data_IF_829016024719
#
_entry.id   IF_829016024719
#
_cell.length_a   1.000
_cell.length_b   1.000
_cell.length_c   1.000
_cell.angle_alpha   90.00
_cell.angle_beta   90.00
_cell.angle_gamma   90.00
#
_symmetry.space_group_name_H-M   'P 1'
#
loop_
_entity.id
_entity.type
_entity.pdbx_description
1 polymer ?
#
# COMPACT_ATOMS: atom_id res chain seq x y z
N UNK A 1 -15.77 -1.57 -5.20
CA UNK A 1 -14.71 -0.77 -4.93
C UNK A 1 -13.75 -0.75 -6.20
N UNK A 2 -12.91 -0.49 -6.66
CA UNK A 2 -12.39 -0.38 -8.00
C UNK A 2 -10.96 -0.82 -7.29
N UNK A 3 -10.48 -1.66 -8.16
CA UNK A 3 -9.11 -2.20 -8.09
C UNK A 3 -8.02 -0.93 -8.67
N UNK A 4 -6.77 -0.69 -7.89
CA UNK A 4 -6.24 0.24 -8.38
C UNK A 4 -5.15 0.07 -9.84
N UNK A 5 -5.15 -1.41 -9.84
CA UNK A 5 -4.04 -1.90 -10.91
C UNK A 5 -4.76 -1.91 -12.05
N UNK A 6 -6.15 -2.73 -12.14
CA UNK A 6 -6.37 -3.22 -13.66
C UNK A 6 -7.90 -2.49 -13.34
N UNK A 7 -8.59 -1.54 -12.71
CA UNK A 7 -9.66 -0.84 -12.79
C UNK A 7 -11.24 -1.92 -12.86
N UNK A 8 -11.06 -3.28 -12.34
CA UNK A 8 -12.20 -4.28 -11.80
C UNK A 8 -12.46 -4.25 -11.11
N UNK A 9 -14.37 -4.21 -11.25
CA UNK A 9 -14.93 -4.11 -9.44
C UNK A 9 -14.79 -5.21 -8.80
N UNK A 10 -14.36 -5.16 -7.35
CA UNK A 10 -14.42 -5.93 -6.44
C UNK A 10 -15.38 -5.47 -5.14
N UNK A 11 -15.93 -6.79 -4.58
CA UNK A 11 -16.40 -6.20 -3.22
C UNK A 11 -15.48 -5.91 -2.31
N UNK A 12 -16.10 -5.47 -1.12
CA UNK A 12 -15.35 -4.17 -0.11
C UNK A 12 -14.59 -5.51 0.89
N UNK A 13 -15.25 -6.62 1.02
CA UNK A 13 -15.30 -7.38 2.00
C UNK A 13 -13.85 -8.55 1.53
N UNK A 14 -13.94 -8.76 -0.21
CA UNK A 14 -12.72 -9.13 -0.44
C UNK A 14 -11.23 -8.97 -1.17
N UNK A 15 -11.06 -7.41 -1.16
CA UNK A 15 -10.60 -6.77 -1.32
C UNK A 15 -9.37 -6.60 -0.49
N UNK A 16 -8.06 -6.48 -0.99
CA UNK A 16 -7.32 -6.41 -0.48
C UNK A 16 -6.70 -5.06 -0.19
N UNK A 17 -6.73 -4.32 0.88
CA UNK A 17 -6.37 -2.95 1.46
C UNK A 17 -5.04 -3.08 2.02
N UNK A 18 -4.25 -2.04 1.07
CA UNK A 18 -2.51 -1.71 1.49
C UNK A 18 -2.85 -0.67 1.97
N UNK A 19 -2.34 -0.46 3.09
CA UNK A 19 -2.03 0.57 3.72
C UNK A 19 -0.40 1.04 3.68
N UNK A 20 -0.03 2.03 2.96
CA UNK A 20 1.22 2.58 2.83
C UNK A 20 1.73 3.89 3.44
N UNK A 21 2.28 4.93 4.08
CA UNK A 21 2.98 5.69 4.50
C UNK A 21 3.62 5.95 3.26
N UNK A 22 3.43 7.11 2.80
CA UNK A 22 3.64 8.27 1.47
C UNK A 22 4.74 9.92 2.31
N UNK A 23 5.31 9.34 1.54
CA UNK A 23 6.16 10.84 2.29
C UNK A 23 6.23 11.78 0.89
N UNK A 24 5.80 12.95 0.80
CA UNK A 24 6.00 13.80 -0.38
C UNK A 24 7.15 13.97 -0.70
N UNK A 25 8.70 14.13 -0.06
CA UNK A 25 9.81 14.33 -0.39
C UNK A 25 10.49 12.96 -0.37
N UNK A 26 11.42 12.80 -1.09
CA UNK A 26 13.27 11.78 -0.77
C UNK A 26 13.36 11.95 0.51
N UNK A 27 13.78 10.55 1.04
CA UNK A 27 14.49 10.47 2.37
C UNK A 27 16.06 11.73 3.03
N UNK A 28 16.63 11.83 1.14
CA UNK A 28 17.65 12.74 1.74
C UNK A 28 16.88 14.34 2.03
N UNK A 29 16.68 14.13 0.69
CA UNK A 29 15.64 16.04 1.23
C UNK A 29 15.15 16.19 2.25
N UNK A 30 14.28 15.06 2.66
CA UNK A 30 13.34 15.09 4.08
C UNK A 30 14.54 15.36 5.36
N UNK A 31 15.63 14.46 4.87
CA UNK A 31 16.81 14.87 6.27
C UNK A 31 17.20 16.36 6.18
N UNK A 32 17.53 17.22 4.73
CA UNK A 32 17.84 18.30 5.14
C UNK A 32 16.87 19.78 5.25
N UNK A 33 15.52 19.06 4.73
CA UNK A 33 14.35 20.43 5.01
C UNK A 33 14.28 19.86 6.92
N UNK A 34 13.96 18.78 7.42
CA UNK A 34 13.68 18.82 8.82
C UNK A 34 15.09 19.39 9.42
N UNK A 35 16.57 19.00 9.02
CA UNK A 35 17.48 20.37 9.61
C UNK A 35 16.85 21.54 9.46
N UNK A 36 16.59 22.01 8.41
CA UNK A 36 16.32 23.51 8.36
C UNK A 36 14.61 23.49 9.13
N UNK A 37 14.03 23.05 9.94
CA UNK A 37 12.97 23.17 10.48
C UNK A 37 11.82 23.36 9.86
N UNK A 38 11.60 22.28 8.75
CA UNK A 38 10.57 22.71 7.55
C UNK A 38 9.76 21.35 8.23
N UNK A 39 8.18 21.36 8.50
CA UNK A 39 7.48 20.61 9.11
C UNK A 39 6.67 19.99 7.56
N UNK A 40 6.70 18.76 7.76
CA UNK A 40 6.16 17.93 6.20
C UNK A 40 5.58 17.06 6.81
N UNK A 41 4.06 17.64 6.61
CA UNK A 41 2.82 16.47 6.39
C UNK A 41 3.05 15.07 5.68
N UNK A 42 3.67 14.17 6.17
CA UNK A 42 3.34 12.26 6.14
C UNK A 42 1.63 12.46 5.33
N UNK A 43 1.65 11.72 4.36
CA UNK A 43 0.25 11.09 4.05
C UNK A 43 0.33 9.71 4.75
N UNK A 44 -1.18 8.83 4.69
CA UNK A 44 -0.88 7.79 4.48
C UNK A 44 -2.08 7.27 3.50
N UNK A 45 -1.77 6.74 2.59
CA UNK A 45 -2.42 6.20 1.30
C UNK A 45 -3.06 4.60 1.52
N UNK A 46 -4.54 4.74 1.14
CA UNK A 46 -4.86 3.03 1.40
C UNK A 46 -4.97 3.12 -0.34
N UNK A 47 -4.38 1.60 -1.21
CA UNK A 47 -4.84 1.28 -1.85
C UNK A 47 -5.42 0.00 -1.82
N UNK A 48 -6.31 0.21 -3.13
CA UNK A 48 -7.35 -1.50 -3.16
C UNK A 48 -7.10 -2.00 -3.94
N UNK A 49 -6.46 -4.01 -3.81
CA UNK A 49 -6.44 -4.45 -4.95
C UNK A 49 -7.06 -5.67 -5.04
N UNK A 50 -7.54 -6.37 -6.41
CA UNK A 50 -7.89 -7.42 -6.66
C UNK A 50 -6.95 -8.63 -6.01
N UNK A 51 -7.41 -9.80 -5.92
CA UNK A 51 -6.74 -10.72 -5.95
C UNK A 51 -5.63 -11.00 -6.25
N UNK A 52 -5.84 -11.25 -7.70
CA UNK A 52 -4.61 -11.46 -9.03
C UNK A 52 -3.45 -10.59 -9.04
N UNK A 53 -3.93 -9.35 -8.69
CA UNK A 53 -3.37 -8.20 -8.69
C UNK A 53 -2.44 -7.93 -7.48
N UNK A 54 -2.71 -8.01 -6.29
CA UNK A 54 -2.09 -7.83 -4.83
C UNK A 54 -0.80 -9.84 -5.09
N UNK A 55 -1.11 -10.67 -5.73
CA UNK A 55 -0.26 -11.55 -5.82
C UNK A 55 0.93 -11.46 -6.84
N UNK A 56 0.51 -10.44 -8.27
CA UNK A 56 1.35 -10.28 -9.15
C UNK A 56 2.26 -8.72 -8.97
N UNK A 57 2.01 -7.85 -7.86
CA UNK A 57 2.20 -7.00 -7.53
C UNK A 57 3.34 -7.65 -6.01
N UNK A 58 3.45 -8.72 -5.56
CA UNK A 58 4.28 -9.26 -4.57
C UNK A 58 3.78 -8.98 -2.98
N UNK A 59 2.06 -8.02 -3.07
CA UNK A 59 1.74 -7.72 -1.73
C UNK A 59 1.12 -8.95 -1.01
N UNK A 60 1.06 -9.93 -1.54
CA UNK A 60 1.12 -11.26 -1.06
C UNK A 60 1.23 -12.39 -1.58
N UNK A 61 1.62 -13.42 -1.22
CA UNK A 61 2.33 -14.10 -1.74
C UNK A 61 1.31 -15.65 -0.92
N UNK A 62 1.46 -16.96 -1.62
CA UNK A 62 0.91 -18.02 -1.52
C UNK A 62 2.04 -18.86 -0.06
N UNK A 63 0.75 -18.97 0.97
CA UNK A 63 1.32 -19.51 2.17
C UNK A 63 1.09 -20.68 1.98
N UNK A 64 1.61 -22.19 2.92
CA UNK A 64 1.63 -23.15 3.75
C UNK A 64 0.16 -22.98 3.62
N UNK A 65 -0.53 -24.34 3.66
CA UNK A 65 -1.70 -24.68 4.36
C UNK A 65 -2.08 -24.45 5.69
N UNK A 66 -1.19 -24.99 6.76
CA UNK A 66 -1.36 -24.46 8.02
C UNK A 66 -1.52 -22.89 8.31
N UNK A 67 -0.68 -22.61 7.48
CA UNK A 67 -0.38 -20.74 7.77
C UNK A 67 -1.32 -19.93 6.73
N UNK A 68 -2.41 -20.25 6.48
CA UNK A 68 -3.64 -19.73 5.55
C UNK A 68 -4.90 -18.97 7.11
N UNK A 69 -5.21 -19.71 7.31
CA UNK A 69 -6.09 -19.51 8.68
C UNK A 69 -5.38 -18.20 9.70
N UNK A 70 -4.12 -17.89 9.88
CA UNK A 70 -3.37 -17.54 10.58
C UNK A 70 -3.22 -15.81 9.53
#
# INVERSE_FOLDING_TARGET
MQCTKCGRLVARSKAKAVTRRTNIVDARVYGELKKTGTIIMGGSTKKYYCISCAVHSHQVSQRAKNQRKG
#
